data_IF_466798248356
#
_entry.id   IF_466798248356
#
_cell.length_a   1.000
_cell.length_b   1.000
_cell.length_c   1.000
_cell.angle_alpha   90.00
_cell.angle_beta   90.00
_cell.angle_gamma   90.00
#
_symmetry.space_group_name_H-M   'P 1'
#
loop_
_entity.id
_entity.type
_entity.pdbx_description
1 polymer ?
#
# COMPACT_ATOMS: atom_id res chain seq x y z
N UNK A 1 -7.42 -3.22 -12.02
CA UNK A 1 -6.19 -3.90 -11.24
C UNK A 1 -5.85 -5.34 -11.49
N UNK A 2 -5.66 -6.23 -12.58
CA UNK A 2 -5.05 -7.18 -12.19
C UNK A 2 -5.16 -7.86 -10.82
N UNK A 3 -5.59 -9.04 -10.14
CA UNK A 3 -5.40 -9.94 -10.00
C UNK A 3 -4.32 -10.04 -8.83
N UNK A 4 -3.19 -9.94 -9.47
CA UNK A 4 -1.89 -10.44 -8.92
C UNK A 4 -1.79 -8.69 -7.57
N UNK A 5 -1.97 -7.64 -8.61
CA UNK A 5 -1.95 -6.69 -8.03
C UNK A 5 -2.78 -6.09 -6.50
N UNK A 6 -3.92 -7.18 -6.70
CA UNK A 6 -4.63 -7.29 -5.41
C UNK A 6 -4.07 -8.56 -4.46
N UNK A 7 -3.43 -9.10 -4.78
CA UNK A 7 -2.66 -10.00 -3.85
C UNK A 7 -1.73 -9.23 -3.36
N UNK A 8 -0.45 -8.58 -4.08
CA UNK A 8 0.40 -7.86 -3.13
C UNK A 8 -0.13 -6.74 -2.45
N UNK A 9 -0.77 -6.03 -2.47
CA UNK A 9 -1.73 -4.67 -2.20
C UNK A 9 -2.13 -5.62 -0.77
N UNK A 10 -3.06 -6.47 -0.98
CA UNK A 10 -3.11 -6.87 0.20
C UNK A 10 -2.60 -7.89 1.63
N UNK A 11 -1.01 -8.03 0.87
CA UNK A 11 0.09 -8.58 1.65
C UNK A 11 0.95 -6.99 2.38
N UNK A 12 1.15 -6.15 1.74
CA UNK A 12 1.37 -5.50 1.87
C UNK A 12 0.47 -4.55 3.11
N UNK A 13 -0.68 -4.30 2.75
CA UNK A 13 -1.73 -3.90 4.01
C UNK A 13 -1.29 -4.97 5.40
N UNK A 14 -1.65 -5.81 5.06
CA UNK A 14 -1.25 -7.12 6.46
C UNK A 14 -0.19 -6.95 6.97
N UNK A 15 0.99 -6.65 6.76
CA UNK A 15 2.23 -6.49 7.00
C UNK A 15 2.15 -5.24 7.73
N UNK A 16 1.92 -4.03 6.90
CA UNK A 16 1.51 -2.57 7.34
C UNK A 16 0.76 -2.30 9.06
N UNK A 17 -0.12 -3.52 8.74
CA UNK A 17 -0.97 -3.88 9.64
C UNK A 17 -0.33 -3.92 11.06
N UNK A 18 0.62 -4.57 10.93
CA UNK A 18 1.67 -5.64 12.14
C UNK A 18 2.04 -4.40 12.61
N UNK A 19 2.32 -3.22 12.13
CA UNK A 19 3.53 -2.18 12.60
C UNK A 19 3.11 -1.13 12.80
N UNK A 20 1.88 -0.78 12.29
CA UNK A 20 1.22 0.53 12.84
C UNK A 20 -0.55 0.42 12.81
N UNK A 21 -1.34 1.15 13.62
CA UNK A 21 -2.80 1.13 13.54
C UNK A 21 -2.63 1.53 12.05
N UNK A 22 -3.70 0.95 10.63
CA UNK A 22 -4.01 1.63 9.89
C UNK A 22 -5.35 1.68 9.94
N UNK A 23 -5.63 3.11 9.77
CA UNK A 23 -7.31 3.91 9.58
C UNK A 23 -7.79 3.75 8.11
N UNK A 24 -7.01 3.82 7.21
CA UNK A 24 -6.88 3.78 5.82
C UNK A 24 -5.77 3.06 4.78
N UNK A 25 -6.05 2.33 3.72
CA UNK A 25 -5.26 1.74 2.95
C UNK A 25 -5.84 2.14 1.06
N UNK A 26 -5.23 2.56 0.18
CA UNK A 26 -5.96 2.56 -1.32
C UNK A 26 -4.04 2.89 -1.69
N UNK A 27 -4.89 2.20 -3.16
CA UNK A 27 -3.96 1.86 -4.23
C UNK A 27 -4.37 3.21 -5.20
N UNK A 28 -3.14 4.02 -5.79
CA UNK A 28 -3.39 4.66 -6.42
C UNK A 28 -2.31 4.56 -8.07
N UNK A 29 -2.25 5.57 -8.21
CA UNK A 29 -1.34 5.42 -9.72
C UNK A 29 -2.46 4.61 -10.88
N UNK A 30 -1.20 4.52 -11.67
CA UNK A 30 -1.28 3.34 -13.38
C UNK A 30 -2.41 1.93 -12.74
N UNK A 31 -1.95 1.48 -11.77
CA UNK A 31 -2.51 0.31 -11.28
C UNK A 31 -3.81 -0.04 -10.91
N UNK A 32 -4.45 1.10 -10.22
CA UNK A 32 -5.91 1.81 -9.63
C UNK A 32 -6.94 1.82 -10.73
N UNK A 33 -5.55 2.73 -12.04
CA UNK A 33 -6.56 3.17 -13.14
C UNK A 33 -6.72 2.22 -14.14
N UNK A 34 -5.90 1.10 -14.46
CA UNK A 34 -6.26 -0.12 -15.20
C UNK A 34 -4.91 0.57 -16.34
N UNK A 35 -4.27 1.08 -16.78
CA UNK A 35 -3.22 1.35 -17.46
C UNK A 35 -1.72 0.85 -17.12
N UNK A 36 -1.67 0.18 -16.22
CA UNK A 36 -0.49 -0.29 -16.03
C UNK A 36 0.04 -1.95 -16.44
N UNK A 37 1.59 -1.41 -16.70
CA UNK A 37 2.18 -3.24 -17.39
C UNK A 37 2.85 -3.26 -16.38
N UNK A 38 3.79 -4.65 -16.88
CA UNK A 38 4.75 -5.24 -15.88
C UNK A 38 5.63 -4.32 -15.10
N UNK A 39 6.19 -3.26 -15.91
CA UNK A 39 6.87 -2.67 -15.21
C UNK A 39 6.86 -1.30 -14.33
N UNK A 40 5.35 -0.93 -14.21
CA UNK A 40 4.76 -0.19 -13.41
C UNK A 40 4.98 -0.43 -12.12
N UNK A 41 5.19 0.93 -11.32
CA UNK A 41 5.13 0.47 -9.51
C UNK A 41 3.59 0.79 -9.19
N UNK A 42 3.82 0.11 -7.52
CA UNK A 42 2.76 0.29 -6.51
C UNK A 42 2.54 1.31 -5.87
N UNK A 43 1.73 2.82 -6.35
CA UNK A 43 1.54 4.02 -5.43
C UNK A 43 0.67 3.13 -4.51
N UNK A 44 0.45 3.45 -3.36
CA UNK A 44 -0.06 3.39 -1.95
C UNK A 44 -0.40 4.80 -1.24
N UNK A 45 -1.38 4.91 -0.56
CA UNK A 45 -1.88 6.11 0.30
C UNK A 45 -2.15 5.05 1.75
N UNK A 46 -1.47 5.62 2.81
CA UNK A 46 -1.93 5.45 3.82
C UNK A 46 -2.21 6.36 4.94
N UNK A 47 -2.97 5.85 5.40
CA UNK A 47 -3.71 6.65 6.81
C UNK A 47 -3.64 5.39 8.05
N UNK A 48 -2.86 6.45 8.98
CA UNK A 48 -2.32 5.82 10.12
C UNK A 48 -2.47 6.78 11.51
N UNK A 49 -2.77 6.31 12.19
CA UNK A 49 -3.27 6.64 13.67
C UNK A 49 -2.20 8.11 14.11
N UNK A 50 -1.07 7.47 13.75
CA UNK A 50 0.11 7.95 14.60
C UNK A 50 0.97 7.40 13.42
N UNK A 51 2.41 8.39 13.35
CA UNK A 51 3.54 8.31 13.03
C UNK A 51 4.39 8.99 13.92
N UNK A 52 5.45 7.98 14.63
CA UNK A 52 6.29 8.73 15.30
C UNK A 52 7.55 8.02 15.19
N UNK A 53 8.87 8.79 16.02
CA UNK A 53 10.12 8.29 15.52
C UNK A 53 11.05 6.82 15.28
N UNK A 54 10.39 6.03 15.82
CA UNK A 54 10.63 4.80 15.91
C UNK A 54 9.54 4.06 14.48
N UNK A 55 8.60 4.45 14.04
CA UNK A 55 7.80 4.18 13.12
C UNK A 55 8.59 4.23 11.95
N UNK A 56 9.41 6.02 12.10
CA UNK A 56 9.83 6.44 10.80
C UNK A 56 11.42 5.70 10.67
N UNK A 57 11.81 4.97 11.19
CA UNK A 57 13.30 4.20 11.03
C UNK A 57 13.42 3.33 9.87
N UNK A 58 13.77 3.98 8.60
CA UNK A 58 14.39 2.92 7.41
C UNK A 58 15.34 2.03 7.46
#
# INVERSE_FOLDING_TARGET
MAENDLKIANELKNRLSEVVQLLDFSVFGSRAKGDADEYSDMDVFLKVERIDRDTKKD
#
